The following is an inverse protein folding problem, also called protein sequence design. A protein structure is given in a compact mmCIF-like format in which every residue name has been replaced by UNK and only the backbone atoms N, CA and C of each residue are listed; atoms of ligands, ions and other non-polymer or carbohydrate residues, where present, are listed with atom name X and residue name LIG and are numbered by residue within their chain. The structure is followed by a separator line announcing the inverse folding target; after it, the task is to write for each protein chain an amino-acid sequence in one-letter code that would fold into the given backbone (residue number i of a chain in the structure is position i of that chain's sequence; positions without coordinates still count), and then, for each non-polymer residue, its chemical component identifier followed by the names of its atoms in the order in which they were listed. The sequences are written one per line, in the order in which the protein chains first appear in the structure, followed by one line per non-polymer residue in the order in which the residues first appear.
data_IF_172740154903
#
_entry.id   IF_172740154903
#
_cell.length_a   1.000
_cell.length_b   1.000
_cell.length_c   1.000
_cell.angle_alpha   90.00
_cell.angle_beta   90.00
_cell.angle_gamma   90.00
#
_symmetry.space_group_name_H-M   'P 1'
#
loop_
_entity.id
_entity.type
_entity.pdbx_description
1 polymer ?
#
# COMPACT_ATOMS: atom_id res chain seq x y z
N UNK A 1 17.26 -13.99 23.03
CA UNK A 1 16.85 -14.29 21.85
C UNK A 1 17.75 -13.01 21.22
N UNK A 2 18.65 -14.01 20.54
CA UNK A 2 19.87 -13.43 19.68
C UNK A 2 18.92 -12.62 18.44
N UNK A 3 19.52 -11.12 18.69
CA UNK A 3 19.00 -10.23 17.03
C UNK A 3 19.77 -10.77 15.85
N UNK A 4 19.07 -11.59 15.14
CA UNK A 4 19.74 -12.10 13.70
C UNK A 4 20.78 -10.78 12.84
N UNK A 5 21.94 -11.04 12.33
CA UNK A 5 22.83 -9.82 11.58
C UNK A 5 22.38 -9.50 10.93
N UNK A 6 21.42 -9.49 10.17
CA UNK A 6 21.11 -9.62 8.83
C UNK A 6 19.63 -8.89 8.62
N UNK A 7 18.96 -8.44 9.64
CA UNK A 7 17.84 -7.88 9.42
C UNK A 7 18.76 -6.43 9.90
N UNK A 8 19.62 -6.24 10.49
CA UNK A 8 20.36 -5.54 11.16
C UNK A 8 20.99 -4.84 10.10
N UNK A 9 21.53 -5.05 8.63
CA UNK A 9 21.80 -4.59 7.36
C UNK A 9 21.17 -3.82 6.46
N UNK A 10 19.89 -4.34 6.52
CA UNK A 10 18.67 -3.08 5.38
C UNK A 10 17.98 -2.51 6.72
N UNK A 11 18.46 -2.43 8.02
CA UNK A 11 18.23 -2.12 8.96
C UNK A 11 18.84 -1.36 9.85
N UNK A 12 20.62 -1.58 9.64
CA UNK A 12 21.45 -0.44 10.17
C UNK A 12 21.65 1.04 9.18
N UNK A 13 21.58 1.09 8.10
CA UNK A 13 20.74 2.20 7.40
C UNK A 13 20.30 2.98 8.27
N UNK A 14 19.73 3.02 9.35
CA UNK A 14 18.92 3.86 9.90
C UNK A 14 19.14 4.82 11.11
N UNK A 15 20.50 5.46 10.08
CA UNK A 15 20.84 6.69 10.60
C UNK A 15 20.45 7.74 10.80
N UNK A 16 18.36 8.28 11.10
CA UNK A 16 17.52 9.04 10.93
C UNK A 16 17.27 9.89 9.76
N UNK A 17 16.34 9.55 8.67
CA UNK A 17 15.72 10.25 7.89
C UNK A 17 15.55 11.74 8.31
N UNK A 18 16.42 13.05 8.46
CA UNK A 18 15.86 14.11 9.14
C UNK A 18 15.91 14.46 7.54
N UNK A 19 15.72 14.03 6.14
CA UNK A 19 15.53 14.95 4.88
C UNK A 19 14.81 14.17 4.57
N UNK A 20 13.77 14.48 3.91
CA UNK A 20 12.49 13.99 2.83
C UNK A 20 13.83 13.78 1.57
N UNK A 21 14.28 13.94 0.89
CA UNK A 21 15.05 13.40 0.42
C UNK A 21 16.19 12.01 0.59
N UNK A 22 16.68 11.80 1.37
CA UNK A 22 17.01 10.57 1.92
C UNK A 22 16.52 9.60 1.93
N UNK A 23 15.12 9.79 2.45
CA UNK A 23 13.64 8.39 2.38
C UNK A 23 13.78 9.00 1.21
N UNK A 24 13.52 9.31 0.26
CA UNK A 24 12.89 8.63 -1.40
C UNK A 24 14.92 8.01 -2.01
N UNK A 25 16.00 8.37 -1.39
CA UNK A 25 16.92 7.97 -2.10
C UNK A 25 17.41 6.69 -0.96
N UNK A 26 16.91 6.37 -0.12
CA UNK A 26 16.96 4.79 0.47
C UNK A 26 15.62 4.22 0.06
N UNK A 27 14.52 4.66 -0.06
CA UNK A 27 13.26 3.98 -1.00
C UNK A 27 13.84 3.36 -1.95
N UNK A 28 14.73 4.17 -3.12
CA UNK A 28 15.07 3.45 -4.72
C UNK A 28 15.98 2.90 -4.83
N UNK A 29 16.49 2.91 -3.34
CA UNK A 29 17.85 2.13 -2.97
C UNK A 29 17.10 0.54 -2.45
N UNK A 30 16.33 0.42 -1.82
CA UNK A 30 16.12 -0.83 -1.48
C UNK A 30 14.91 -1.62 -2.56
N UNK A 31 14.14 -0.71 -3.12
CA UNK A 31 13.61 -1.25 -4.59
C UNK A 31 14.99 -1.65 -5.34
N UNK A 32 16.01 -1.13 -5.89
CA UNK A 32 16.80 -1.63 -6.75
C UNK A 32 17.32 -2.96 -6.11
N UNK A 33 17.49 -3.08 -4.84
CA UNK A 33 17.90 -4.26 -4.44
C UNK A 33 17.17 -5.79 -4.23
N UNK A 34 15.97 -5.04 -4.22
CA UNK A 34 15.01 -6.22 -4.22
C UNK A 34 13.99 -6.53 -5.45
N UNK A 35 14.72 -5.74 -6.28
CA UNK A 35 13.37 -5.09 -7.23
C UNK A 35 12.78 -7.04 -8.43
N UNK A 36 13.81 -7.75 -8.32
CA UNK A 36 13.15 -8.88 -8.82
C UNK A 36 12.44 -9.42 -8.14
N UNK A 37 12.59 -9.42 -6.68
CA UNK A 37 11.47 -10.44 -6.08
C UNK A 37 9.72 -9.42 -5.91
N UNK A 38 10.37 -8.09 -5.71
CA UNK A 38 9.34 -6.75 -5.59
C UNK A 38 8.61 -7.52 -7.32
N UNK A 39 9.09 -7.62 -8.31
CA UNK A 39 8.07 -7.19 -9.52
C UNK A 39 7.60 -8.44 -9.26
N UNK A 40 8.14 -9.66 -9.26
CA UNK A 40 7.84 -10.74 -9.53
C UNK A 40 6.51 -11.50 -8.31
N UNK A 41 6.72 -10.82 -7.37
CA UNK A 41 5.03 -10.16 -6.43
C UNK A 41 4.25 -9.43 -6.71
N UNK A 42 4.35 -8.49 -7.46
CA UNK A 42 3.79 -7.41 -8.36
C UNK A 42 3.15 -8.29 -9.19
N UNK A 43 3.34 -8.88 -10.06
CA UNK A 43 2.96 -9.31 -11.53
C UNK A 43 1.78 -10.25 -10.50
N UNK A 44 2.37 -10.99 -9.97
CA UNK A 44 1.41 -12.30 -8.89
C UNK A 44 0.49 -11.83 -8.46
N UNK A 45 0.25 -10.23 -8.15
CA UNK A 45 -1.18 -9.83 -7.35
C UNK A 45 -1.76 -8.90 -8.31
N UNK A 46 -1.08 -8.46 -9.39
CA UNK A 46 -1.66 -7.08 -9.96
C UNK A 46 -2.59 -8.29 -10.98
N UNK A 47 -1.64 -9.15 -11.85
CA UNK A 47 -2.57 -9.83 -12.83
C UNK A 47 -3.73 -9.97 -13.24
N UNK A 48 -4.53 -10.76 -11.38
CA UNK A 48 -5.79 -11.23 -11.62
C UNK A 48 -6.52 -9.81 -10.92
N UNK A 49 -6.12 -9.48 -9.99
CA UNK A 49 -6.84 -7.96 -9.89
C UNK A 49 -6.93 -6.80 -11.22
N UNK A 50 -5.94 -6.76 -11.75
CA UNK A 50 -6.40 -5.85 -13.14
C UNK A 50 -7.39 -6.34 -13.93
N UNK A 51 -7.34 -7.83 -13.99
CA UNK A 51 -8.39 -8.47 -15.28
C UNK A 51 -10.08 -8.71 -14.18
N UNK A 52 -10.41 -8.54 -12.74
CA UNK A 52 -11.37 -8.03 -12.17
C UNK A 52 -11.44 -6.81 -12.44
N UNK A 53 -10.43 -5.34 -12.13
CA UNK A 53 -11.22 -4.57 -12.60
C UNK A 53 -11.34 -4.13 -13.76
N UNK A 54 -10.84 -4.55 -14.89
CA UNK A 54 -11.07 -3.93 -16.28
C UNK A 54 -12.55 -5.12 -16.62
N UNK A 55 -12.58 -6.07 -15.70
CA UNK A 55 -14.19 -6.37 -16.46
C UNK A 55 -15.28 -5.87 -15.25
N UNK A 56 -15.20 -5.41 -14.55
CA UNK A 56 -15.81 -4.60 -13.63
C UNK A 56 -16.05 -2.95 -14.55
N UNK A 57 -15.06 -2.50 -15.03
CA UNK A 57 -15.16 -1.17 -15.35
C UNK A 57 -15.98 -1.36 -16.81
N UNK A 58 -16.24 -2.47 -17.86
CA UNK A 58 -16.73 -3.07 -18.33
C UNK A 58 -18.32 -3.44 -18.53
N UNK A 59 -18.94 -3.47 -16.86
CA UNK A 59 -20.40 -3.66 -16.86
C UNK A 59 -21.02 -2.47 -16.73
N UNK A 60 -21.82 -2.26 -17.35
CA UNK A 60 -22.66 -0.83 -17.68
C UNK A 60 -23.67 -1.07 -16.60
N UNK A 61 -23.04 -0.80 -15.53
CA UNK A 61 -24.32 -0.20 -14.33
C UNK A 61 -25.09 0.95 -15.15
N UNK A 62 -25.03 1.42 -16.02
CA UNK A 62 -25.93 2.47 -16.89
C UNK A 62 -27.28 1.57 -17.30
N UNK A 63 -27.47 0.09 -17.33
CA UNK A 63 -28.71 -0.37 -18.18
C UNK A 63 -29.72 -0.93 -17.19
N UNK A 64 -29.07 -1.01 -16.14
CA UNK A 64 -29.89 -1.08 -14.96
C UNK A 64 -30.47 -0.22 -14.24
N UNK A 65 -32.49 -0.22 -15.65
CA UNK A 65 -33.56 0.51 -15.13
C UNK A 65 -33.97 1.26 -13.66
N UNK A 66 -33.23 1.95 -12.94
CA UNK A 66 -33.50 2.43 -11.52
C UNK A 66 -33.71 4.05 -11.81
N UNK A 67 -34.90 4.54 -10.89
CA UNK A 67 -35.50 5.62 -10.58
C UNK A 67 -34.22 6.25 -10.43
N UNK A 68 -34.75 7.77 -10.39
CA UNK A 68 -33.59 8.71 -10.51
C UNK A 68 -32.85 8.71 -8.88
N UNK A 69 -33.36 8.40 -7.96
CA UNK A 69 -32.81 8.58 -6.29
C UNK A 69 -31.73 7.33 -6.68
N UNK A 70 -32.51 6.34 -6.97
CA UNK A 70 -31.48 5.05 -7.11
C UNK A 70 -30.22 5.05 -7.73
N UNK A 71 -30.59 5.71 -9.00
CA UNK A 71 -29.55 6.29 -9.56
C UNK A 71 -28.17 6.39 -9.08
N UNK A 72 -28.83 8.25 -7.86
CA UNK A 72 -27.74 8.55 -7.49
C UNK A 72 -26.88 7.57 -6.52
N UNK A 73 -27.94 7.19 -5.49
CA UNK A 73 -27.22 5.56 -4.84
C UNK A 73 -25.88 4.52 -5.63
N UNK A 74 -26.51 4.23 -6.74
CA UNK A 74 -26.20 3.46 -7.79
C UNK A 74 -25.08 3.58 -8.38
N UNK A 75 -24.66 5.36 -8.68
CA UNK A 75 -23.50 5.94 -8.94
C UNK A 75 -22.69 6.19 -7.91
N UNK A 76 -23.24 6.62 -6.95
CA UNK A 76 -22.61 6.34 -5.78
C UNK A 76 -21.55 5.16 -4.99
N UNK A 77 -22.56 4.06 -5.39
CA UNK A 77 -22.15 2.83 -4.59
C UNK A 77 -20.64 2.24 -5.81
N UNK A 78 -20.92 2.59 -7.44
CA UNK A 78 -20.24 2.58 -8.76
C UNK A 78 -19.06 3.29 -8.14
N UNK A 79 -18.93 4.38 -8.35
CA UNK A 79 -17.65 5.33 -7.36
C UNK A 79 -16.85 4.45 -6.33
N UNK A 80 -17.83 4.42 -5.42
CA UNK A 80 -17.19 3.48 -4.10
C UNK A 80 -16.15 2.04 -4.69
N UNK A 81 -16.75 1.27 -5.27
CA UNK A 81 -16.40 0.38 -5.78
C UNK A 81 -15.21 0.35 -6.32
N UNK A 82 -15.36 1.14 -7.53
CA UNK A 82 -14.35 1.49 -8.22
C UNK A 82 -13.17 2.24 -7.59
N UNK A 83 -13.36 3.04 -6.55
CA UNK A 83 -12.02 3.70 -5.73
C UNK A 83 -11.64 2.11 -4.43
N UNK A 84 -12.46 1.65 -4.42
CA UNK A 84 -12.24 0.37 -3.53
C UNK A 84 -10.99 -0.66 -4.21
N UNK A 85 -11.74 -0.98 -5.69
CA UNK A 85 -10.83 -1.56 -6.38
C UNK A 85 -9.38 -1.27 -6.89
N UNK A 86 -9.69 0.02 -6.99
CA UNK A 86 -8.11 0.90 -7.33
C UNK A 86 -6.92 0.54 -5.95
N UNK A 87 -7.73 0.59 -4.80
CA UNK A 87 -7.00 0.39 -3.66
C UNK A 87 -6.94 -0.57 -3.02
N UNK A 88 -7.69 -1.56 -3.58
CA UNK A 88 -7.38 -3.42 -3.34
C UNK A 88 -6.02 -3.78 -4.07
N UNK A 89 -5.65 -4.41 -3.26
CA UNK A 89 -4.14 -5.41 -3.67
C UNK A 89 -3.23 -4.28 -3.51
N UNK A 90 -3.22 -3.23 -3.89
CA UNK A 90 -2.08 -2.26 -2.83
C UNK A 90 -1.50 -2.29 -1.65
N UNK A 91 -2.79 -2.35 -0.57
CA UNK A 91 -2.54 -2.46 0.70
C UNK A 91 -2.02 -4.22 0.92
N UNK A 92 -2.78 -4.98 0.09
CA UNK A 92 -2.44 -6.40 -0.14
C UNK A 92 -0.71 -6.42 -0.40
N UNK A 93 -0.71 -6.19 -1.58
CA UNK A 93 0.76 -6.18 -1.96
C UNK A 93 1.85 -5.61 -0.75
N UNK A 94 1.56 -4.52 0.19
CA UNK A 94 1.99 -3.93 0.77
C UNK A 94 2.36 -4.49 2.05
N UNK A 95 1.33 -5.25 2.70
CA UNK A 95 1.95 -6.52 3.29
C UNK A 95 2.83 -7.31 3.14
N UNK A 96 2.61 -8.05 1.94
CA UNK A 96 3.35 -8.98 1.39
C UNK A 96 5.16 -8.24 0.90
N UNK A 97 4.93 -7.19 1.17
CA UNK A 97 6.45 -6.62 1.14
C UNK A 97 7.01 -6.31 2.36
N UNK A 98 6.10 -6.24 3.00
CA UNK A 98 6.48 -6.16 5.25
C UNK A 98 7.40 -7.30 5.19
N UNK A 99 6.75 -8.52 4.93
CA UNK A 99 6.91 -9.74 5.18
C UNK A 99 8.71 -9.67 4.46
N UNK A 100 8.61 -9.72 3.34
CA UNK A 100 9.63 -10.08 2.52
C UNK A 100 10.77 -8.70 2.77
N UNK A 101 10.41 -8.03 3.43
CA UNK A 101 11.49 -6.83 3.83
C UNK A 101 12.01 -7.19 5.09
N UNK A 102 10.99 -7.97 5.94
CA UNK A 102 11.10 -8.13 7.14
C UNK A 102 11.63 -9.45 7.76
N UNK A 103 11.34 -10.49 6.81
CA UNK A 103 12.18 -11.75 7.59
C UNK A 103 13.37 -11.85 6.04
N UNK A 104 14.22 -11.67 6.01
CA UNK A 104 14.80 -11.93 4.91
C UNK A 104 15.54 -13.31 5.92
N UNK A 105 15.92 -14.62 5.09
CA UNK A 105 16.65 -15.51 5.16
C UNK A 105 18.24 -15.11 5.05
N UNK A 106 19.58 -15.33 5.62
CA UNK A 106 20.79 -15.14 5.50
C UNK A 106 21.13 -14.83 4.07
N UNK A 107 20.96 -13.38 4.07
CA UNK A 107 21.25 -13.16 2.27
C UNK A 107 19.91 -12.87 1.28
N UNK A 108 19.43 -14.31 1.20
CA UNK A 108 18.76 -14.48 0.06
C UNK A 108 16.85 -13.88 0.37
N UNK A 109 16.39 -13.65 -1.06
CA UNK A 109 15.11 -13.22 -0.57
C UNK A 109 14.04 -14.68 -0.30
N UNK A 110 12.99 -14.81 0.40
CA UNK A 110 12.73 -15.58 1.28
C UNK A 110 11.23 -15.76 -0.13
N UNK A 111 11.42 -17.09 -0.66
CA UNK A 111 10.64 -17.62 -1.57
C UNK A 111 9.13 -16.96 -1.67
N UNK A 112 8.31 -16.86 -2.90
CA UNK A 112 6.76 -16.97 -2.87
C UNK A 112 5.95 -17.35 -1.77
N UNK A 113 6.44 -18.97 -2.14
CA UNK A 113 5.42 -19.81 -1.46
C UNK A 113 5.78 -19.66 -0.22
N UNK A 114 6.66 -19.27 0.71
CA UNK A 114 7.09 -18.26 2.01
C UNK A 114 6.40 -17.84 2.51
N UNK A 115 6.20 -16.35 1.68
CA UNK A 115 5.74 -15.22 1.49
C UNK A 115 4.35 -15.78 1.64
N UNK A 116 3.83 -16.58 1.21
CA UNK A 116 2.17 -16.95 0.84
C UNK A 116 1.94 -17.61 2.10
N UNK A 117 2.79 -18.40 2.68
CA UNK A 117 2.41 -19.38 3.87
C UNK A 117 2.65 -18.47 4.93
N UNK A 118 2.90 -17.66 5.13
CA UNK A 118 3.37 -16.43 5.93
C UNK A 118 2.05 -15.47 6.04
N UNK A 119 1.48 -14.67 5.15
CA UNK A 119 0.38 -13.95 4.84
C UNK A 119 -0.78 -14.13 5.62
N UNK A 120 -1.11 -13.52 6.61
CA UNK A 120 -2.46 -13.70 7.20
C UNK A 120 -3.65 -12.98 6.31
N UNK A 121 -4.47 -13.69 5.29
CA UNK A 121 -5.10 -12.97 4.16
C UNK A 121 -6.08 -12.36 4.38
N UNK A 122 -6.94 -13.41 5.63
CA UNK A 122 -8.15 -12.93 5.88
C UNK A 122 -8.14 -11.77 6.42
N UNK A 123 -6.86 -11.24 7.24
CA UNK A 123 -6.71 -9.62 7.90
C UNK A 123 -6.37 -8.64 7.20
N UNK A 124 -5.57 -9.36 6.08
CA UNK A 124 -5.01 -8.04 4.97
C UNK A 124 -5.93 -7.67 4.39
N UNK A 125 -7.29 -8.98 3.84
CA UNK A 125 -8.03 -8.27 2.80
C UNK A 125 -8.91 -7.72 3.45
N UNK A 126 -9.26 -8.07 4.69
CA UNK A 126 -10.32 -6.83 5.22
C UNK A 126 -9.64 -5.68 6.20
N UNK A 127 -8.47 -5.61 6.07
CA UNK A 127 -7.89 -4.20 6.24
C UNK A 127 -7.75 -3.13 4.90
N UNK A 128 -7.35 -4.44 3.47
CA UNK A 128 -7.40 -3.76 2.52
C UNK A 128 -9.08 -2.82 1.95
N UNK A 129 -10.01 -3.62 2.05
CA UNK A 129 -11.42 -3.38 1.41
C UNK A 129 -11.74 -2.50 2.64
N UNK A 130 -11.18 -2.39 4.09
CA UNK A 130 -11.76 -1.31 5.34
C UNK A 130 -10.99 0.05 5.06
N UNK A 131 -9.68 -0.02 4.85
CA UNK A 131 -8.85 1.23 4.24
C UNK A 131 -9.71 1.60 3.46
N UNK A 132 -9.46 1.12 1.86
CA UNK A 132 -10.26 1.49 0.81
C UNK A 132 -11.65 1.80 0.93
N UNK A 133 -12.93 1.34 1.59
CA UNK A 133 -14.11 1.60 2.14
C UNK A 133 -13.85 3.18 2.61
N UNK A 134 -13.09 3.55 3.72
CA UNK A 134 -13.03 4.82 4.62
C UNK A 134 -12.01 5.76 3.91
N UNK A 135 -11.32 5.67 2.64
CA UNK A 135 -10.58 6.55 2.16
C UNK A 135 -11.65 6.99 0.88
N UNK A 136 -12.09 6.16 0.22
CA UNK A 136 -13.48 6.37 -0.43
C UNK A 136 -14.31 7.21 -0.24
N UNK A 137 -15.02 6.85 1.27
CA UNK A 137 -15.99 7.47 2.19
C UNK A 137 -15.90 8.68 2.32
N UNK A 138 -14.28 9.01 2.75
CA UNK A 138 -14.05 10.19 3.11
C UNK A 138 -13.60 10.95 2.15
N UNK A 139 -13.28 10.83 1.01
CA UNK A 139 -12.87 11.37 -0.25
C UNK A 139 -14.33 12.35 -1.01
N UNK A 140 -15.20 11.20 -0.82
CA UNK A 140 -16.74 11.10 -1.29
C UNK A 140 -17.68 12.59 -0.41
N UNK A 141 -17.11 12.36 0.47
CA UNK A 141 -18.10 13.34 1.57
C UNK A 141 -17.37 14.68 1.60
N UNK A 142 -15.94 14.44 1.64
CA UNK A 142 -15.08 15.55 1.88
C UNK A 142 -13.90 15.47 1.50
N UNK A 143 -13.09 16.14 0.91
CA UNK A 143 -12.29 15.41 -0.07
C UNK A 143 -10.73 15.80 1.17
N UNK A 144 -10.85 16.54 2.00
CA UNK A 144 -10.02 16.62 3.06
C UNK A 144 -10.21 14.97 4.11
N UNK A 145 -11.19 14.74 4.66
CA UNK A 145 -11.49 13.35 5.70
C UNK A 145 -10.43 11.96 5.03
N UNK A 146 -10.88 11.93 3.44
CA UNK A 146 -10.33 11.23 2.63
C UNK A 146 -9.16 11.20 2.80
N UNK A 147 -8.16 11.96 2.58
CA UNK A 147 -6.87 12.71 2.65
C UNK A 147 -6.26 12.08 4.15
N UNK A 148 -7.14 12.36 4.73
CA UNK A 148 -6.85 11.92 6.38
C UNK A 148 -7.08 10.87 6.75
N UNK A 149 -7.53 10.13 6.55
CA UNK A 149 -8.12 8.36 6.67
C UNK A 149 -6.68 7.95 5.63
N UNK A 150 -6.60 8.46 4.06
CA UNK A 150 -5.15 7.46 3.30
C UNK A 150 -3.63 7.85 4.10
N UNK A 151 -3.91 9.32 4.75
CA UNK A 151 -2.42 8.92 5.81
C UNK A 151 -1.86 7.78 6.81
N UNK A 152 -3.67 8.48 7.77
CA UNK A 152 -3.51 7.65 9.10
C UNK A 152 -3.54 6.41 8.79
N UNK A 153 -4.29 5.83 7.47
CA UNK A 153 -4.89 4.46 8.16
C UNK A 153 -3.43 3.28 6.75
N UNK A 154 -2.97 4.59 5.85
CA UNK A 154 -2.24 4.01 5.07
C UNK A 154 -0.82 3.08 5.97
N UNK A 155 -0.10 2.91 6.57
CA UNK A 155 0.39 1.88 7.61
C UNK A 155 -0.09 1.11 7.78
N UNK A 156 -1.37 0.75 7.62
CA UNK A 156 -1.95 -0.49 8.34
C UNK A 156 -1.66 -2.02 8.50
N UNK A 157 -1.42 -1.92 6.79
CA UNK A 157 -0.91 -3.42 6.04
C UNK A 157 0.32 -3.29 6.75
N UNK A 158 1.52 -2.92 6.27
CA UNK A 158 2.60 -3.39 7.24
C UNK A 158 2.24 -3.18 8.65
N UNK A 159 2.08 -2.95 9.70
CA UNK A 159 1.29 -3.09 10.97
C UNK A 159 0.96 -4.72 11.12
N UNK A 160 0.11 -4.65 10.15
CA UNK A 160 -0.75 -5.99 10.76
C UNK A 160 0.60 -7.18 10.33
N UNK A 161 1.41 -6.96 9.18
CA UNK A 161 2.09 -8.18 9.32
C UNK A 161 3.50 -8.52 10.24
N UNK A 162 3.83 -6.92 10.85
CA UNK A 162 5.28 -6.85 11.33
C UNK A 162 4.55 -6.91 12.68
N UNK A 163 3.53 -6.35 13.10
CA UNK A 163 3.33 -6.09 14.60
C UNK A 163 2.45 -7.91 15.08
N UNK A 164 2.28 -8.09 14.05
CA UNK A 164 0.68 -9.27 14.00
C UNK A 164 -0.47 -9.13 15.20
N UNK A 165 -0.84 -7.54 14.37
CA UNK A 165 -2.07 -7.17 15.22
C UNK A 165 -3.32 -7.52 14.60
N UNK A 166 -4.34 -7.50 15.46
CA UNK A 166 -5.87 -7.59 14.71
C UNK A 166 -6.19 -5.94 14.29
N UNK A 167 -7.24 -6.45 13.14
CA UNK A 167 -7.49 -5.39 12.22
C UNK A 167 -8.02 -4.11 12.72
N UNK A 168 -8.90 -3.84 14.00
CA UNK A 168 -9.37 -2.58 14.74
C UNK A 168 -7.86 -1.95 15.59
N UNK A 169 -7.13 -3.19 16.44
CA UNK A 169 -5.81 -2.58 16.71
C UNK A 169 -4.59 -2.40 15.58
N UNK A 170 -4.26 -2.87 14.39
CA UNK A 170 -3.62 -2.03 13.80
C UNK A 170 -3.85 -1.23 12.55
N UNK A 171 -5.82 -0.38 12.90
CA UNK A 171 -5.72 0.84 12.40
C UNK A 171 -5.64 2.03 13.36
N UNK A 172 -5.46 1.48 14.86
CA UNK A 172 -4.93 2.49 15.97
C UNK A 172 -3.79 2.46 15.88
N UNK A 173 -2.95 1.27 15.94
CA UNK A 173 -1.35 1.58 15.83
C UNK A 173 -1.11 2.53 14.57
N UNK A 174 -1.59 2.36 13.53
CA UNK A 174 -1.40 3.05 12.59
C UNK A 174 -1.51 4.31 12.64
N UNK A 175 -2.74 4.89 13.01
CA UNK A 175 -2.84 6.25 13.51
C UNK A 175 -1.78 6.64 14.66
N UNK A 176 -1.36 5.82 15.76
CA UNK A 176 -0.76 6.14 16.78
C UNK A 176 0.65 6.37 15.89
N UNK A 177 1.27 5.92 15.24
CA UNK A 177 2.31 6.03 14.60
C UNK A 177 2.66 7.11 13.42
N UNK A 178 1.55 7.62 13.04
CA UNK A 178 1.58 8.40 12.15
C UNK A 178 1.18 9.93 13.06
N UNK A 179 0.53 9.78 14.43
CA UNK A 179 0.56 10.78 15.00
C UNK A 179 2.08 11.59 15.24
N UNK A 180 1.99 12.93 15.06
CA UNK A 180 3.00 13.68 15.48
C UNK A 180 4.67 13.34 14.00
N UNK A 181 3.97 13.04 13.25
CA UNK A 181 4.65 12.82 12.08
C UNK A 181 3.77 12.84 10.63
N UNK A 182 2.71 13.36 11.18
CA UNK A 182 1.77 13.23 9.70
C UNK A 182 2.14 13.90 8.57
N UNK A 183 2.75 15.15 8.58
CA UNK A 183 3.15 15.57 6.78
C UNK A 183 4.53 15.43 7.21
N UNK A 184 5.58 14.43 7.76
CA UNK A 184 6.33 13.68 7.02
C UNK A 184 5.51 12.73 6.23
N UNK A 185 4.78 11.76 6.89
CA UNK A 185 4.52 10.73 5.74
C UNK A 185 3.59 10.96 4.90
N UNK A 186 2.68 12.46 4.81
CA UNK A 186 1.89 12.68 4.22
C UNK A 186 2.83 12.94 3.15
N UNK A 187 3.60 13.67 2.91
CA UNK A 187 4.92 13.82 2.06
C UNK A 187 5.72 13.33 1.55
N UNK A 188 5.72 11.86 1.43
CA UNK A 188 6.10 11.21 1.24
C UNK A 188 5.08 9.69 0.44
N UNK A 189 3.63 9.70 1.47
CA UNK A 189 2.85 8.66 0.57
C UNK A 189 2.28 9.66 -0.71
N UNK A 190 1.83 10.50 -0.49
CA UNK A 190 0.77 11.42 -1.24
C UNK A 190 1.56 11.73 -2.85
N UNK A 191 2.39 12.11 -2.80
CA UNK A 191 3.28 12.49 -4.35
C UNK A 191 3.80 11.03 -4.55
N UNK A 192 4.13 9.58 -4.17
CA UNK A 192 4.08 8.75 -4.50
C UNK A 192 2.78 8.09 -5.12
N UNK A 193 1.74 7.86 -4.61
CA UNK A 193 0.69 7.35 -4.78
C UNK A 193 -0.22 8.52 -5.90
N UNK A 194 0.00 10.48 -6.37
CA UNK A 194 -0.56 10.83 -7.37
C UNK A 194 0.36 10.38 -8.66
N UNK A 195 1.83 10.27 -8.14
CA UNK A 195 2.50 9.39 -9.63
C UNK A 195 2.49 8.25 -9.83
N UNK A 196 1.47 7.53 -8.83
CA UNK A 196 1.32 6.02 -9.69
C UNK A 196 -0.03 5.72 -10.26
N UNK A 197 -1.00 6.65 -10.05
CA UNK A 197 -2.69 7.09 -10.56
C UNK A 197 -1.82 7.58 -11.75
N UNK A 198 -0.74 8.88 -11.89
CA UNK A 198 -1.08 9.63 -12.88
C UNK A 198 -0.07 9.18 -14.26
N UNK A 199 1.01 7.68 -13.64
CA UNK A 199 1.49 6.60 -14.81
C UNK A 199 0.81 6.01 -14.97
N UNK A 200 -0.68 5.16 -14.19
CA UNK A 200 -1.57 4.13 -14.54
C UNK A 200 -2.29 5.10 -15.98
N UNK A 201 -3.51 6.58 -15.42
CA UNK A 201 -3.41 7.09 -16.79
C UNK A 201 -3.02 7.77 -17.81
N UNK A 202 -1.37 7.88 -17.73
CA UNK A 202 -0.98 7.57 -18.78
C UNK A 202 -0.48 6.46 -20.06
N UNK A 203 -0.25 5.40 -19.21
CA UNK A 203 -0.22 4.06 -19.59
C UNK A 203 -1.45 3.66 -20.47
N UNK A 204 -2.99 4.05 -19.80
CA UNK A 204 -4.04 3.90 -20.52
C UNK A 204 -4.01 5.11 -21.77
N UNK A 205 -4.15 5.93 -21.01
CA UNK A 205 -4.15 7.20 -22.55
C UNK A 205 -3.50 6.83 -23.85
N UNK A 206 -2.16 6.02 -23.69
CA UNK A 206 -1.20 5.89 -24.90
C UNK A 206 -1.64 4.52 -25.25
N UNK A 207 -2.37 3.55 -24.70
CA UNK A 207 -2.55 2.09 -24.85
C UNK A 207 -3.87 2.51 -25.85
N UNK A 208 -4.76 3.40 -25.10
CA UNK A 208 -5.79 4.12 -26.47
C UNK A 208 -5.34 4.26 -27.77
N UNK A 209 -4.85 5.20 -27.36
CA UNK A 209 -4.32 5.83 -28.95
C UNK A 209 -3.09 5.21 -29.92
N UNK A 210 -2.61 4.33 -29.15
CA UNK A 210 -1.70 3.05 -30.22
C UNK A 210 -2.69 2.01 -30.49
N UNK A 211 -3.74 1.45 -29.66
CA UNK A 211 -4.18 0.07 -30.29
C UNK A 211 -5.35 0.41 -29.86
N UNK A 212 -6.61 1.19 -29.64
CA UNK A 212 -8.13 1.09 -29.73
C UNK A 212 -8.09 0.94 -28.03
N UNK A 213 -9.45 1.12 -27.96
CA UNK A 213 -10.20 1.18 -25.78
C UNK A 213 -10.69 -0.73 -26.47
N UNK A 214 -9.50 -1.64 -26.14
CA UNK A 214 -10.24 -2.66 -25.97
C UNK A 214 -9.93 -3.13 -24.54
N UNK A 215 -10.82 -4.05 -23.40
CA UNK A 215 -10.64 -4.68 -22.71
C UNK A 215 -8.96 -4.87 -21.86
N UNK A 216 -8.61 -5.75 -23.32
CA UNK A 216 -7.44 -5.99 -22.99
C UNK A 216 -6.27 -5.12 -23.03
N UNK A 217 -6.22 -3.96 -23.46
CA UNK A 217 -5.15 -2.68 -23.80
C UNK A 217 -5.68 -2.48 -22.46
N UNK A 218 -6.67 -1.86 -21.67
CA UNK A 218 -7.08 -1.50 -20.27
C UNK A 218 -6.45 -2.26 -19.60
N UNK A 219 -6.75 -3.48 -19.65
CA UNK A 219 -6.14 -4.57 -18.63
C UNK A 219 -4.73 -4.33 -18.19
N UNK A 220 -4.26 -4.29 -19.54
CA UNK A 220 -2.34 -4.19 -20.39
C UNK A 220 -1.51 -3.16 -19.33
N UNK A 221 -2.04 -2.35 -19.83
CA UNK A 221 -2.19 -0.57 -19.12
C UNK A 221 -2.05 -1.11 -17.98
N UNK A 222 -3.48 -1.18 -17.35
CA UNK A 222 -3.30 -0.73 -15.65
C UNK A 222 -2.45 -2.01 -14.99
N UNK A 223 -2.07 -3.58 -15.25
CA UNK A 223 -1.36 -3.92 -15.02
C UNK A 223 0.31 -3.73 -14.92
N UNK A 224 0.58 -3.28 -15.97
CA UNK A 224 2.10 -2.52 -16.29
C UNK A 224 2.25 -1.25 -15.41
N UNK A 225 1.38 -0.43 -15.25
CA UNK A 225 1.42 0.81 -14.13
C UNK A 225 1.55 0.43 -13.06
N UNK A 226 0.80 -0.63 -12.39
CA UNK A 226 0.78 -0.85 -10.99
C UNK A 226 2.34 -1.89 -10.49
N UNK A 227 2.38 -2.96 -11.50
CA UNK A 227 4.10 -3.76 -11.38
C UNK A 227 4.89 -2.84 -11.49
N UNK A 228 4.40 -1.94 -12.15
CA UNK A 228 6.00 -0.79 -12.05
C UNK A 228 6.25 0.18 -10.85
N UNK A 229 5.33 0.65 -10.28
CA UNK A 229 5.17 2.06 -9.53
C UNK A 229 4.80 1.28 -8.26
N UNK A 230 3.68 0.27 -7.99
CA UNK A 230 3.26 -0.04 -6.40
C UNK A 230 4.34 -0.45 -6.10
N UNK A 231 5.41 -1.11 -6.35
CA UNK A 231 6.27 -1.64 -4.88
C UNK A 231 7.15 -0.40 -4.55
N UNK A 232 7.17 0.71 -5.01
CA UNK A 232 7.73 2.28 -4.94
C UNK A 232 6.69 2.39 -3.63
N UNK A 233 5.67 2.31 -3.87
CA UNK A 233 4.39 3.07 -2.62
C UNK A 233 4.69 1.90 -1.31
N UNK A 234 4.98 0.36 -1.83
CA UNK A 234 4.86 -0.35 -0.96
C UNK A 234 6.59 -0.03 0.32
N UNK A 235 7.43 -0.35 -0.60
CA UNK A 235 8.84 0.00 0.17
C UNK A 235 8.62 0.87 0.87
N UNK A 236 7.95 1.87 0.59
CA UNK A 236 8.46 3.26 1.44
C UNK A 236 7.18 3.26 2.96
N UNK A 237 6.13 2.72 2.21
CA UNK A 237 4.76 2.42 3.92
C UNK A 237 5.65 1.43 4.53
N UNK A 238 6.52 0.26 3.79
CA UNK A 238 6.99 -0.64 5.33
C UNK A 238 8.29 0.15 5.62
N UNK A 239 9.11 0.78 5.39
CA UNK A 239 10.17 1.48 5.69
C UNK A 239 9.95 2.54 6.74
N UNK A 240 8.81 3.34 6.14
CA UNK A 240 7.88 3.92 7.58
C UNK A 240 7.33 3.70 8.68
N UNK A 241 7.07 2.71 8.31
CA UNK A 241 6.33 2.11 9.42
C UNK A 241 7.43 1.33 10.29
N UNK A 242 8.56 0.72 10.09
CA UNK A 242 9.67 0.08 10.53
C UNK A 242 10.58 1.17 11.26
N UNK A 243 10.60 2.62 11.23
CA UNK A 243 11.04 3.43 11.36
C UNK A 243 10.56 4.36 12.56
N UNK A 244 9.25 3.92 12.50
CA UNK A 244 8.23 4.57 13.25
C UNK A 244 8.26 3.85 14.52
N UNK A 245 7.86 2.47 14.34
CA UNK A 245 7.83 1.51 15.34
C UNK A 245 9.05 1.85 16.60
N UNK A 246 10.44 2.07 15.50
CA UNK A 246 11.49 2.02 15.95
C UNK A 246 11.96 3.14 17.20
N UNK A 247 11.26 4.70 16.36
CA UNK A 247 11.72 5.60 17.24
C UNK A 247 10.81 5.62 18.38
N UNK A 248 9.40 4.80 18.20
CA UNK A 248 8.58 4.60 19.76
C UNK A 248 8.54 4.16 20.50
N UNK A 249 9.24 2.79 20.02
CA UNK A 249 9.32 1.42 20.76
C UNK A 249 10.63 1.49 21.68
N UNK A 250 11.72 2.46 21.01
CA UNK A 250 12.71 3.06 21.88
C UNK A 250 12.67 3.65 23.25
N UNK A 251 11.47 4.55 22.53
CA UNK A 251 11.05 6.02 23.44
C UNK A 251 10.62 5.45 24.88
N UNK A 252 10.06 3.93 24.52
CA UNK A 252 9.59 3.66 26.01
C UNK A 252 10.30 2.64 26.90
N UNK A 253 11.59 2.14 25.99
CA UNK A 253 12.99 1.66 26.65
C UNK A 253 13.66 2.56 27.61
N UNK A 254 13.45 3.87 27.27
CA UNK A 254 14.23 4.35 27.83
C UNK A 254 13.56 5.49 28.66
N UNK A 255 11.85 5.45 28.67
CA UNK A 255 11.07 5.64 29.74
C UNK A 255 10.88 4.66 31.03
N UNK A 256 11.36 3.72 30.97
CA UNK A 256 11.07 2.95 32.01
C UNK A 256 12.65 2.65 32.68
N UNK A 257 13.49 2.90 32.55
CA UNK A 257 14.57 3.06 33.16
C UNK A 257 15.14 3.81 34.29
N UNK A 258 14.98 3.00 35.31
CA UNK A 258 14.66 4.05 36.46
C UNK A 258 15.69 4.98 36.52
N UNK A 259 15.76 5.80 37.25
CA UNK A 259 16.49 7.53 37.21
C UNK A 259 17.44 6.20 38.77
N UNK A 260 18.62 6.94 38.38
CA UNK A 260 19.54 6.24 39.68
C UNK A 260 19.82 7.43 40.72
#
# INVERSE_FOLDING_TARGET
MASTPLAAGVIADVRRPRNLFSTYARIGRTYRRWAPSLLLLAVVVFIPLGLIHALTVDAEIGSLGFTAGFKLLAVVAAVLALAATGLVGEVFYTGAVAILLTHPREGEPPSLREIAAKINYGRLIAIDLLYGALVAIGLVLFFVPGILAFVWLGLSAPVVEIEHHGIRAAFARSVHLVRGRFWTIALVLIPLELAGDGLTDLAIHLTHHLFGSELICDWLADVLANVAFTPFYAVAAVLLTVDLIREKGGGAEMHSAPLP
#
